data_IF_854575724738
#
_entry.id   IF_854575724738
#
_cell.length_a   1.000
_cell.length_b   1.000
_cell.length_c   1.000
_cell.angle_alpha   90.00
_cell.angle_beta   90.00
_cell.angle_gamma   90.00
#
_symmetry.space_group_name_H-M   'P 1'
#
loop_
_entity.id
_entity.type
_entity.pdbx_description
1 polymer ?
#
# COMPACT_ATOMS: atom_id res chain seq x y z
N UNK A 1 15.73 7.19 -4.69
CA UNK A 1 16.70 6.05 -4.20
C UNK A 1 16.55 4.66 -5.23
N UNK A 2 17.19 3.53 -4.92
CA UNK A 2 17.19 2.77 -6.02
C UNK A 2 16.09 2.18 -6.03
N UNK A 3 15.01 2.28 -5.71
CA UNK A 3 13.36 1.73 -6.23
C UNK A 3 12.70 2.85 -6.96
N UNK A 4 13.73 4.00 -6.79
CA UNK A 4 12.79 5.47 -7.45
C UNK A 4 13.32 5.35 -9.28
N UNK A 5 14.46 4.56 -9.49
CA UNK A 5 15.41 4.35 -10.29
C UNK A 5 14.44 3.26 -11.50
N UNK A 6 13.96 2.40 -10.33
CA UNK A 6 13.21 1.20 -11.30
C UNK A 6 12.14 1.67 -11.91
N UNK A 7 11.72 2.18 -10.41
CA UNK A 7 10.05 2.75 -11.17
C UNK A 7 9.57 3.58 -12.26
N UNK A 8 10.73 4.79 -12.25
CA UNK A 8 10.89 6.18 -13.76
C UNK A 8 11.73 5.58 -14.88
N UNK A 9 12.30 4.03 -14.82
CA UNK A 9 13.04 3.62 -16.06
C UNK A 9 12.12 3.15 -16.67
N UNK A 10 11.58 3.53 -18.01
CA UNK A 10 10.86 3.19 -18.97
C UNK A 10 11.33 2.30 -20.15
N UNK A 11 12.29 1.69 -19.75
CA UNK A 11 12.49 1.04 -20.15
C UNK A 11 12.59 -0.78 -19.59
N UNK A 12 12.25 -0.74 -18.45
CA UNK A 12 12.23 -1.72 -17.63
C UNK A 12 10.55 -1.77 -17.44
N UNK A 13 10.05 -3.43 -17.66
CA UNK A 13 8.66 -3.94 -17.61
C UNK A 13 7.68 -2.83 -17.20
N UNK A 14 6.63 -2.88 -17.88
CA UNK A 14 5.49 -1.83 -16.06
C UNK A 14 5.54 -2.79 -14.84
N UNK A 15 5.31 -3.96 -14.94
CA UNK A 15 5.24 -4.98 -14.01
C UNK A 15 5.92 -4.66 -12.67
N UNK A 16 7.19 -4.76 -12.96
CA UNK A 16 8.69 -4.50 -12.01
C UNK A 16 8.81 -2.77 -11.84
N UNK A 17 8.62 -1.88 -12.41
CA UNK A 17 8.05 -0.82 -12.24
C UNK A 17 7.47 -0.05 -10.71
N UNK A 18 5.94 -1.00 -11.04
CA UNK A 18 4.64 -0.78 -10.32
C UNK A 18 5.68 -1.83 -8.91
N UNK A 19 6.23 -3.04 -8.54
CA UNK A 19 6.95 -3.72 -7.95
C UNK A 19 7.89 -2.62 -6.98
N UNK A 20 8.86 -1.91 -7.58
CA UNK A 20 9.52 -0.53 -7.41
C UNK A 20 8.44 0.71 -6.92
N UNK A 21 7.44 0.41 -7.28
CA UNK A 21 6.48 1.86 -6.23
C UNK A 21 6.64 1.21 -5.20
N UNK A 22 5.72 -0.28 -4.48
CA UNK A 22 5.51 -1.18 -3.46
C UNK A 22 6.64 -0.98 -2.62
N UNK A 23 7.74 -1.50 -3.36
CA UNK A 23 8.89 -1.74 -2.53
C UNK A 23 9.52 -0.36 -1.82
N UNK A 24 9.52 0.67 -2.59
CA UNK A 24 10.03 1.88 -2.62
C UNK A 24 9.20 3.19 -1.29
N UNK A 25 7.66 2.63 -1.47
CA UNK A 25 6.62 3.11 -0.63
C UNK A 25 6.98 2.17 1.21
N UNK A 26 7.24 1.06 0.86
CA UNK A 26 7.70 0.55 2.34
C UNK A 26 8.98 1.17 3.13
N UNK A 27 9.67 1.53 2.24
CA UNK A 27 11.31 1.83 2.51
C UNK A 27 10.52 3.55 3.25
N UNK A 28 9.46 4.18 2.08
CA UNK A 28 9.31 5.94 2.72
C UNK A 28 8.59 5.71 4.25
N UNK A 29 7.36 4.76 3.75
CA UNK A 29 7.14 4.77 5.22
C UNK A 29 7.83 4.88 6.86
N UNK A 30 8.75 4.11 6.33
CA UNK A 30 9.91 4.21 8.16
C UNK A 30 11.13 5.36 7.93
N UNK A 31 10.54 6.25 7.03
CA UNK A 31 12.00 7.76 6.85
C UNK A 31 11.02 8.57 7.47
N UNK A 32 11.45 9.77 8.27
CA UNK A 32 11.96 10.96 9.22
C UNK A 32 11.25 11.63 7.89
N UNK A 33 10.03 12.66 8.25
CA UNK A 33 9.59 13.71 7.27
C UNK A 33 9.11 12.94 5.75
N UNK A 34 8.32 11.96 6.35
CA UNK A 34 7.69 11.15 4.92
C UNK A 34 6.22 12.09 4.15
N UNK A 35 6.17 11.90 3.06
CA UNK A 35 4.89 12.84 2.46
C UNK A 35 4.15 12.13 2.30
N UNK A 36 2.99 12.28 3.14
CA UNK A 36 2.19 10.83 2.73
C UNK A 36 1.33 10.65 1.90
N UNK A 37 0.89 12.62 2.12
CA UNK A 37 -0.46 12.65 0.55
C UNK A 37 0.53 12.14 -1.24
N UNK A 38 1.99 12.84 -0.90
CA UNK A 38 2.42 12.37 -2.16
C UNK A 38 2.67 10.67 -2.29
N UNK A 39 2.80 9.98 -1.07
CA UNK A 39 3.37 8.54 -1.34
C UNK A 39 1.66 8.07 -1.42
N UNK A 40 0.27 8.22 -0.80
CA UNK A 40 -0.89 7.68 -0.77
C UNK A 40 -1.63 7.97 -2.25
N UNK A 41 -0.92 9.21 -3.19
CA UNK A 41 -1.43 8.98 -4.48
C UNK A 41 -0.72 8.41 -5.72
N UNK A 42 0.30 8.25 -5.22
CA UNK A 42 1.50 7.25 -5.83
C UNK A 42 0.60 5.75 -5.92
N UNK A 43 0.37 5.50 -4.45
CA UNK A 43 -0.01 4.26 -4.26
C UNK A 43 -1.24 3.65 -4.83
N UNK A 44 -2.36 5.10 -5.44
CA UNK A 44 -3.34 4.86 -5.52
C UNK A 44 -3.69 5.12 -6.71
N UNK A 45 -2.48 4.85 -7.91
CA UNK A 45 -2.84 4.69 -9.10
C UNK A 45 -2.34 3.18 -9.30
N UNK A 46 -1.67 2.63 -8.76
CA UNK A 46 -1.72 0.79 -8.25
C UNK A 46 -2.84 0.25 -7.73
N UNK A 47 -4.07 1.07 -7.19
CA UNK A 47 -4.72 0.14 -6.37
C UNK A 47 -5.52 0.27 -7.45
N UNK A 48 -5.70 0.38 -8.51
CA UNK A 48 -7.32 0.52 -9.46
C UNK A 48 -6.63 -1.60 -9.83
N UNK A 49 -8.39 -1.29 -9.53
CA UNK A 49 -8.94 -2.94 -10.34
C UNK A 49 -8.29 -3.75 -10.85
N UNK A 50 -7.79 -3.11 -12.02
CA UNK A 50 -6.71 -3.94 -13.31
C UNK A 50 -5.53 -3.99 -12.85
N UNK A 51 -4.94 -3.45 -11.73
CA UNK A 51 -3.20 -3.60 -11.80
C UNK A 51 -3.12 -5.03 -10.67
N UNK A 52 -1.68 -5.72 -10.99
CA UNK A 52 -1.56 -6.76 -10.43
C UNK A 52 -0.88 -6.66 -9.05
N UNK A 53 -0.63 -5.54 -8.45
CA UNK A 53 -0.40 -4.85 -7.53
C UNK A 53 -1.39 -3.97 -6.69
N UNK A 54 -3.07 -4.31 -6.92
CA UNK A 54 -3.53 -3.46 -6.45
C UNK A 54 -3.95 -3.62 -5.15
N UNK A 55 -3.55 -5.36 -4.61
CA UNK A 55 -4.39 -5.57 -3.07
C UNK A 55 -3.25 -5.12 -2.46
N UNK A 56 -1.78 -4.63 -2.91
CA UNK A 56 -0.57 -4.62 -1.87
C UNK A 56 -0.81 -2.85 -1.47
N UNK A 57 -1.22 -2.32 -2.94
CA UNK A 57 -1.59 -0.79 -3.13
C UNK A 57 -2.48 -0.72 -2.00
N UNK A 58 -3.33 -0.99 -1.60
CA UNK A 58 -4.38 -0.73 -0.98
C UNK A 58 -4.30 -1.16 0.48
N UNK A 59 -3.65 -2.16 0.94
CA UNK A 59 -2.99 -2.54 2.12
C UNK A 59 -2.13 -1.42 2.77
N UNK A 60 -1.16 -1.21 1.77
CA UNK A 60 -0.27 0.15 1.93
C UNK A 60 -0.72 1.62 2.40
N UNK A 61 -1.80 1.72 1.48
CA UNK A 61 -2.75 3.03 2.00
C UNK A 61 -3.68 3.09 2.77
N UNK A 62 -4.06 1.59 3.69
CA UNK A 62 -4.34 1.32 4.97
C UNK A 62 -3.05 1.83 6.15
N UNK A 63 -1.96 1.38 5.85
CA UNK A 63 -0.54 1.88 6.80
C UNK A 63 -0.45 2.95 6.81
N UNK A 64 -0.81 3.66 5.79
CA UNK A 64 -0.41 5.15 5.60
C UNK A 64 -1.50 6.07 6.17
N UNK A 65 -2.62 5.56 6.35
CA UNK A 65 -3.43 6.48 6.90
C UNK A 65 -3.89 6.12 8.67
N UNK A 66 -3.26 5.25 9.06
CA UNK A 66 -2.25 4.85 10.41
C UNK A 66 -1.88 6.02 10.80
N UNK A 67 -0.86 5.80 10.10
CA UNK A 67 0.61 6.58 10.35
C UNK A 67 -0.02 7.77 9.87
N UNK A 68 -0.93 8.58 9.57
CA UNK A 68 -1.39 9.88 9.58
C UNK A 68 -2.43 10.33 10.60
N UNK A 69 -2.81 9.50 11.08
CA UNK A 69 -3.34 9.34 12.44
C UNK A 69 -4.80 9.28 11.98
N UNK A 70 -5.23 9.10 11.10
CA UNK A 70 -6.92 8.83 10.35
C UNK A 70 -6.97 6.77 10.47
N UNK A 71 -7.15 6.63 12.07
CA UNK A 71 -7.28 5.08 12.09
C UNK A 71 -9.03 4.71 11.77
N UNK A 72 -9.99 5.50 11.08
CA UNK A 72 -11.32 5.66 11.31
C UNK A 72 -11.15 5.18 9.32
N UNK A 73 -9.84 5.53 8.47
CA UNK A 73 -9.94 5.32 7.49
C UNK A 73 -8.78 4.18 7.27
N UNK A 74 -8.20 3.69 8.39
CA UNK A 74 -7.19 2.72 8.07
C UNK A 74 -8.11 1.60 8.57
N UNK A 75 -9.16 1.38 9.21
CA UNK A 75 -10.67 0.35 9.67
C UNK A 75 -11.20 -0.15 8.32
N UNK A 76 -11.65 1.17 8.00
CA UNK A 76 -12.27 0.82 6.92
C UNK A 76 -11.57 0.10 5.70
N UNK A 77 -10.25 0.57 5.22
CA UNK A 77 -9.83 0.03 4.24
C UNK A 77 -8.94 -1.45 4.81
N UNK A 78 -8.37 -1.59 6.19
CA UNK A 78 -8.67 -3.07 6.23
C UNK A 78 -9.64 -4.11 5.82
N UNK A 79 -10.76 -3.48 6.53
CA UNK A 79 -12.02 -4.18 6.67
C UNK A 79 -12.34 -4.60 5.29
N UNK A 80 -12.20 -4.03 4.11
CA UNK A 80 -12.62 -4.10 2.64
C UNK A 80 -11.46 -5.37 2.12
N UNK A 81 -10.53 -5.02 2.64
CA UNK A 81 -9.35 -6.33 1.98
C UNK A 81 -9.49 -7.54 2.76
N UNK A 82 -10.15 -7.71 4.08
CA UNK A 82 -10.79 -8.73 4.52
C UNK A 82 -11.76 -9.33 3.88
N UNK A 83 -12.68 -8.39 3.44
CA UNK A 83 -14.45 -9.17 2.58
C UNK A 83 -14.10 -9.25 1.27
N UNK A 84 -12.89 -9.07 1.19
CA UNK A 84 -12.53 -9.24 -1.02
C UNK A 84 -11.98 -10.29 -1.06
N UNK A 85 -12.94 -11.47 -1.55
CA UNK A 85 -12.00 -12.84 -1.68
C UNK A 85 -10.84 -12.72 -2.63
N UNK A 86 -11.05 -12.26 -3.55
CA UNK A 86 -9.95 -11.91 -4.23
C UNK A 86 -9.13 -11.90 -4.04
N UNK A 87 -8.78 -11.04 -2.56
CA UNK A 87 -7.54 -11.12 -2.19
C UNK A 87 -6.55 -11.84 -1.64
N UNK A 88 -5.83 -12.38 -2.05
CA UNK A 88 -4.90 -13.27 -1.60
C UNK A 88 -4.22 -13.49 0.25
N UNK A 89 -4.37 -14.75 0.34
CA UNK A 89 -4.66 -15.04 1.95
C UNK A 89 -3.51 -14.47 2.92
N UNK A 90 -2.30 -14.00 2.23
CA UNK A 90 -1.25 -13.74 3.18
C UNK A 90 -1.54 -12.27 3.47
N UNK A 91 -2.16 -11.47 2.31
CA UNK A 91 -2.84 -10.15 2.67
C UNK A 91 -3.66 -10.14 3.56
N UNK A 92 -4.64 -10.89 3.25
CA UNK A 92 -6.38 -11.12 4.14
C UNK A 92 -5.57 -11.02 5.84
N UNK A 93 -5.09 -12.05 6.35
CA UNK A 93 -4.78 -12.47 7.23
C UNK A 93 -4.31 -11.10 7.99
N UNK A 94 -2.68 -10.46 7.53
CA UNK A 94 -2.03 -9.37 7.75
C UNK A 94 -2.84 -8.43 7.70
N UNK A 95 -3.83 -8.08 7.11
CA UNK A 95 -5.14 -7.03 7.41
C UNK A 95 -5.70 -7.67 8.72
N UNK A 96 -6.24 -8.87 8.68
CA UNK A 96 -7.03 -9.09 10.09
C UNK A 96 -6.41 -8.30 10.96
N UNK A 97 -5.06 -8.94 11.64
CA UNK A 97 -4.36 -8.86 12.32
C UNK A 97 -3.85 -7.02 12.48
N UNK A 98 -4.00 -6.49 11.77
CA UNK A 98 -3.58 -4.59 11.62
C UNK A 98 -4.87 -4.24 12.35
N UNK A 99 -6.15 -4.91 11.58
CA UNK A 99 -8.02 -4.29 12.08
C UNK A 99 -7.76 -4.62 13.89
N UNK A 100 -7.29 -5.66 13.86
CA UNK A 100 -7.29 -6.35 15.65
C UNK A 100 -6.71 -5.10 16.23
N UNK A 101 -5.33 -5.11 16.09
CA UNK A 101 -4.30 -3.97 16.82
C UNK A 101 -4.85 -2.62 17.03
N UNK A 102 -5.51 -1.91 15.77
CA UNK A 102 -6.56 -0.83 15.98
C UNK A 102 -7.62 -0.96 17.10
N UNK A 103 -8.18 -2.10 17.32
CA UNK A 103 -9.30 -2.19 17.62
C UNK A 103 -9.32 -2.43 19.16
N UNK A 104 -8.15 -2.73 20.24
CA UNK A 104 -7.33 -1.81 21.32
C UNK A 104 -7.13 -0.86 21.38
#
# INVERSE_FOLDING_TARGET
DAYDRISADSSIDPLYRDLGVILGSIVRMNMDGMDAPALSSRLAQLAADDNPWRHSARELIAVLAEQSGDRAKAKELLAALIADRSVPNGIRNRAGEMLAALGE
#
